data_IF_281028304596
#
_entry.id   IF_281028304596
#
_cell.length_a   1.000
_cell.length_b   1.000
_cell.length_c   1.000
_cell.angle_alpha   90.00
_cell.angle_beta   90.00
_cell.angle_gamma   90.00
#
_symmetry.space_group_name_H-M   'P 1'
#
loop_
_entity.id
_entity.type
_entity.pdbx_description
1 polymer ?
#
# COMPACT_ATOMS: atom_id res chain seq x y z
N UNK A 1 -1.15 13.75 30.70
CA UNK A 1 -0.65 13.64 29.72
C UNK A 1 -0.28 12.60 28.13
N UNK A 2 -1.06 12.11 27.75
CA UNK A 2 -0.70 10.52 27.56
C UNK A 2 -0.11 11.63 25.64
N UNK A 3 1.33 10.42 25.78
CA UNK A 3 2.15 10.72 24.40
C UNK A 3 1.52 10.79 23.31
N UNK A 4 1.21 11.69 22.30
CA UNK A 4 0.88 11.40 20.90
C UNK A 4 1.42 10.57 20.52
N UNK A 5 1.81 9.03 20.31
CA UNK A 5 2.74 8.63 19.66
C UNK A 5 2.93 6.58 19.99
N UNK A 6 1.65 6.34 20.78
CA UNK A 6 1.61 5.17 21.62
C UNK A 6 1.41 3.91 20.70
N UNK A 7 0.45 4.22 19.31
CA UNK A 7 -0.18 3.54 18.58
C UNK A 7 -0.48 3.97 17.04
N UNK A 8 0.49 4.02 16.13
CA UNK A 8 0.26 4.03 14.67
C UNK A 8 0.00 2.74 13.96
N UNK A 9 -0.99 2.82 12.94
CA UNK A 9 -1.61 1.84 12.47
C UNK A 9 -1.20 2.26 10.97
N UNK A 10 -0.09 1.42 10.54
CA UNK A 10 -0.03 1.23 8.72
C UNK A 10 -0.74 0.05 8.16
N UNK A 11 -1.22 1.06 7.17
CA UNK A 11 -2.45 0.43 5.94
C UNK A 11 -2.00 0.79 4.95
N UNK A 12 -1.94 -0.48 4.06
CA UNK A 12 -2.15 -0.49 2.40
C UNK A 12 -3.36 -0.83 1.39
N UNK A 13 -3.74 -0.32 0.68
CA UNK A 13 -4.69 -1.01 -0.34
C UNK A 13 -3.91 -2.67 -0.82
N UNK A 14 -4.93 -3.52 -0.70
CA UNK A 14 -4.04 -4.93 -0.97
C UNK A 14 -3.55 -5.12 -2.35
N UNK A 15 -3.65 -4.15 -3.70
CA UNK A 15 -2.78 -4.20 -4.63
C UNK A 15 -1.62 -3.38 -4.57
N UNK A 16 -1.31 -2.85 -3.85
CA UNK A 16 0.35 -2.34 -3.10
C UNK A 16 1.19 -3.40 -2.92
N UNK A 17 0.57 -4.28 -2.21
CA UNK A 17 1.50 -5.82 -1.85
C UNK A 17 1.41 -6.93 -3.37
N UNK A 18 0.56 -6.57 -4.20
CA UNK A 18 0.45 -7.72 -4.78
C UNK A 18 1.46 -6.92 -6.14
N UNK A 19 1.69 -5.72 -6.37
CA UNK A 19 2.33 -4.99 -7.08
C UNK A 19 3.68 -5.00 -6.35
N UNK A 20 3.92 -4.83 -5.50
CA UNK A 20 5.30 -5.34 -4.73
C UNK A 20 6.27 -6.78 -5.15
N UNK A 21 4.71 -7.68 -4.79
CA UNK A 21 5.24 -9.27 -5.00
C UNK A 21 5.10 -9.39 -6.48
N UNK A 22 5.03 -8.99 -7.34
CA UNK A 22 5.22 -8.76 -8.61
C UNK A 22 6.96 -7.93 -9.08
N UNK A 23 6.93 -7.01 -8.34
CA UNK A 23 8.58 -6.49 -8.97
C UNK A 23 9.61 -6.49 -7.86
N UNK A 24 8.88 -7.13 -7.04
CA UNK A 24 10.22 -7.41 -6.22
C UNK A 24 11.48 -8.39 -6.83
N UNK A 25 10.65 -9.26 -7.68
CA UNK A 25 11.82 -10.55 -8.42
C UNK A 25 12.86 -9.41 -9.41
N UNK A 26 12.09 -8.58 -10.31
CA UNK A 26 12.90 -7.97 -11.33
C UNK A 26 13.57 -6.76 -10.62
N UNK A 27 13.16 -5.94 -9.66
CA UNK A 27 13.84 -5.14 -8.86
C UNK A 27 15.17 -6.08 -8.53
N UNK A 28 15.27 -6.60 -7.70
CA UNK A 28 16.29 -7.42 -6.70
C UNK A 28 17.60 -8.14 -7.79
N UNK A 29 17.28 -8.48 -9.20
CA UNK A 29 17.57 -9.49 -9.84
C UNK A 29 18.43 -7.59 -11.09
N UNK A 30 17.72 -6.47 -11.11
CA UNK A 30 18.21 -5.52 -11.24
C UNK A 30 19.70 -4.91 -10.45
N UNK A 31 19.34 -4.71 -9.26
CA UNK A 31 19.89 -4.53 -8.18
C UNK A 31 21.66 -5.62 -7.85
N UNK A 32 21.04 -6.58 -8.45
CA UNK A 32 22.14 -7.47 -8.33
C UNK A 32 21.97 -7.92 -6.56
N UNK A 33 20.80 -7.69 -6.31
CA UNK A 33 20.52 -8.39 -4.71
C UNK A 33 20.15 -9.81 -4.68
N UNK A 34 20.17 -10.58 -3.22
CA UNK A 34 19.74 -12.06 -3.15
C UNK A 34 18.47 -11.59 -2.93
N UNK A 35 17.75 -12.76 -3.78
CA UNK A 35 16.11 -12.60 -3.59
C UNK A 35 15.28 -12.98 -1.94
N UNK A 36 15.72 -14.14 -1.78
CA UNK A 36 15.46 -14.66 -0.72
C UNK A 36 15.48 -14.08 0.12
N UNK A 37 16.76 -13.05 0.76
CA UNK A 37 16.82 -11.58 1.76
C UNK A 37 15.99 -10.23 1.54
N UNK A 38 15.88 -10.23 0.16
CA UNK A 38 14.61 -9.41 -0.34
C UNK A 38 13.10 -9.84 0.36
N UNK A 39 12.61 -10.51 0.19
CA UNK A 39 11.43 -11.48 0.01
C UNK A 39 11.07 -12.02 1.66
N UNK A 40 12.26 -11.98 2.24
CA UNK A 40 12.32 -12.43 3.86
C UNK A 40 11.87 -10.62 4.35
N UNK A 41 12.94 -9.74 3.78
CA UNK A 41 12.81 -8.73 4.38
C UNK A 41 11.25 -7.80 4.18
N UNK A 42 10.45 -8.23 3.00
CA UNK A 42 9.47 -7.63 2.66
C UNK A 42 8.43 -8.55 3.29
N UNK A 43 8.17 -9.92 3.38
CA UNK A 43 7.72 -10.57 4.45
C UNK A 43 7.39 -9.74 5.79
N UNK A 44 8.45 -9.44 6.56
CA UNK A 44 8.58 -8.69 7.77
C UNK A 44 8.38 -7.46 8.21
N UNK A 45 7.84 -6.67 6.25
CA UNK A 45 7.37 -5.39 6.50
C UNK A 45 5.78 -5.67 6.30
N UNK A 46 5.26 -6.35 5.60
CA UNK A 46 4.30 -6.98 5.38
C UNK A 46 3.44 -7.29 6.49
N UNK A 47 3.97 -8.09 7.46
CA UNK A 47 3.54 -8.21 8.77
C UNK A 47 3.45 -6.78 9.79
N UNK A 48 3.54 -5.85 9.57
CA UNK A 48 3.43 -4.67 10.49
C UNK A 48 2.23 -3.76 9.88
N UNK A 49 2.22 -4.41 8.06
CA UNK A 49 0.82 -3.12 7.84
C UNK A 49 -0.43 -3.77 7.63
N UNK A 50 -1.38 -3.12 7.74
CA UNK A 50 -2.71 -4.15 7.61
C UNK A 50 -3.32 -3.60 6.07
N UNK A 51 -3.80 -5.03 5.74
CA UNK A 51 -4.36 -4.87 4.30
C UNK A 51 -5.82 -4.45 4.11
N UNK A 52 -6.00 -2.96 3.71
CA UNK A 52 -7.48 -2.79 3.23
C UNK A 52 -7.69 -3.81 1.96
N UNK A 53 -8.86 -4.01 2.08
CA UNK A 53 -9.17 -5.04 0.95
C UNK A 53 -9.83 -4.03 -0.20
N UNK A 54 -9.96 -4.34 -1.49
CA UNK A 54 -10.43 -3.68 -2.68
C UNK A 54 -12.30 -3.43 -2.26
N UNK A 55 -12.42 -4.56 -1.55
CA UNK A 55 -14.37 -4.70 -1.28
C UNK A 55 -14.58 -3.43 -0.59
N UNK A 56 -14.10 -2.53 0.31
CA UNK A 56 -13.84 -2.04 0.96
C UNK A 56 -13.67 -0.29 0.80
N UNK A 57 -12.33 -0.18 -0.19
CA UNK A 57 -12.37 1.03 -0.82
C UNK A 57 -12.99 1.27 -2.07
N UNK A 58 -13.28 0.41 -2.98
CA UNK A 58 -14.09 0.60 -4.45
C UNK A 58 -14.67 1.68 -4.44
N UNK A 59 -15.87 1.24 -3.27
CA UNK A 59 -16.65 2.46 -3.04
C UNK A 59 -16.71 4.07 -3.62
N UNK A 60 -15.17 4.38 -2.94
CA UNK A 60 -14.68 5.47 -3.21
C UNK A 60 -14.34 6.10 -5.01
N UNK A 61 -13.97 4.94 -5.71
CA UNK A 61 -13.07 4.98 -6.35
C UNK A 61 -13.70 6.46 -7.38
N UNK A 62 -14.85 6.82 -8.05
CA UNK A 62 -15.28 8.10 -8.65
C UNK A 62 -14.91 9.28 -7.90
N UNK A 63 -14.95 9.23 -6.22
CA UNK A 63 -14.37 10.61 -6.16
C UNK A 63 -12.55 10.28 -6.12
N UNK A 64 -12.26 9.24 -5.64
CA UNK A 64 -10.94 9.34 -5.59
C UNK A 64 -10.51 9.60 -7.20
N UNK A 65 -10.83 9.39 -7.97
CA UNK A 65 -9.78 9.70 -9.30
C UNK A 65 -10.65 10.93 -9.76
N UNK A 66 -11.86 11.63 -9.16
CA UNK A 66 -11.94 13.63 -8.97
C UNK A 66 -10.85 13.94 -8.47
N UNK A 67 -10.36 13.46 -7.67
CA UNK A 67 -9.37 14.23 -6.99
C UNK A 67 -8.13 13.75 -7.31
N UNK A 68 -7.64 12.61 -8.38
CA UNK A 68 -6.23 12.57 -8.15
C UNK A 68 -5.13 13.35 -9.29
N UNK A 69 -6.28 14.37 -9.87
CA UNK A 69 -5.09 15.69 -10.61
C UNK A 69 -4.17 15.26 -11.69
N UNK A 70 -3.24 15.40 -11.40
CA UNK A 70 -1.67 15.02 -12.31
C UNK A 70 -0.85 13.96 -11.62
N UNK A 71 -1.69 13.13 -10.98
CA UNK A 71 -0.60 11.62 -10.27
C UNK A 71 -1.84 10.90 -11.60
N UNK A 72 -0.60 9.43 -11.52
CA UNK A 72 -1.28 7.95 -11.90
C UNK A 72 -3.12 8.34 -11.61
N UNK A 73 -4.05 7.79 -13.08
CA UNK A 73 -4.81 7.34 -12.65
C UNK A 73 -5.26 6.15 -11.73
N UNK A 74 -3.93 5.08 -12.05
CA UNK A 74 -4.17 3.85 -11.32
C UNK A 74 -3.58 3.89 -9.62
N UNK A 75 -2.98 5.30 -9.28
CA UNK A 75 -2.73 5.39 -8.09
C UNK A 75 -4.10 5.34 -7.53
N UNK A 76 -5.29 5.46 -8.02
CA UNK A 76 -6.46 5.79 -7.25
C UNK A 76 -6.85 5.25 -5.82
N UNK A 77 -6.74 3.78 -5.79
CA UNK A 77 -6.91 2.85 -4.94
C UNK A 77 -6.11 3.66 -3.65
N UNK A 78 -5.17 4.19 -3.77
CA UNK A 78 -4.40 4.89 -2.48
C UNK A 78 -5.51 5.56 -1.85
N UNK A 79 -6.07 6.53 -3.20
CA UNK A 79 -6.55 7.77 -2.78
C UNK A 79 -8.15 7.21 -2.31
N UNK A 80 -8.80 6.35 -2.79
CA UNK A 80 -9.83 5.59 -2.38
C UNK A 80 -9.96 5.29 -0.78
N UNK A 81 -8.68 4.56 -0.12
CA UNK A 81 -8.17 4.00 1.27
C UNK A 81 -8.38 5.42 1.92
N UNK A 82 -7.77 6.17 1.45
CA UNK A 82 -7.62 7.30 2.06
C UNK A 82 -9.27 7.98 2.52
N UNK A 83 -9.72 7.98 1.80
CA UNK A 83 -11.46 8.77 2.04
C UNK A 83 -12.11 7.65 2.43
N UNK A 84 -11.97 6.33 2.85
CA UNK A 84 -12.39 5.58 3.47
C UNK A 84 -12.35 5.67 5.05
N UNK A 85 -10.79 5.80 5.32
CA UNK A 85 -10.15 6.54 6.70
C UNK A 85 -11.12 7.83 6.90
N UNK A 86 -11.03 8.29 6.47
CA UNK A 86 -11.66 9.75 7.01
C UNK A 86 -13.48 10.16 6.96
N UNK A 87 -14.00 8.65 6.47
CA UNK A 87 -15.29 9.04 6.22
C UNK A 87 -16.01 8.84 7.77
#
# INVERSE_FOLDING_TARGET
MQSVGDNACFLTPDVCLDDAEEYIPKIAASKGLELALVKEGFDRVSNIVEVVSASLYSQYQSEAIKRIKQRDLDDWPILATALLLLS
#
